data_IF_651482139813
#
_entry.id   IF_651482139813
#
_cell.length_a   1.000
_cell.length_b   1.000
_cell.length_c   1.000
_cell.angle_alpha   90.00
_cell.angle_beta   90.00
_cell.angle_gamma   90.00
#
_symmetry.space_group_name_H-M   'P 1'
#
loop_
_entity.id
_entity.type
_entity.pdbx_description
1 polymer ?
#
# COMPACT_ATOMS: atom_id res chain seq x y z
N UNK A 1 -7.01 -1.66 -6.40
CA UNK A 1 -6.47 -0.63 -7.24
C UNK A 1 -7.40 0.17 -8.43
N UNK A 2 -8.22 -0.49 -8.68
CA UNK A 2 -9.01 -0.42 -10.10
C UNK A 2 -9.29 1.28 -9.62
N UNK A 3 -9.91 2.15 -8.54
CA UNK A 3 -10.53 3.52 -7.77
C UNK A 3 -8.95 4.47 -8.92
N UNK A 4 -7.50 3.92 -8.75
CA UNK A 4 -6.79 4.55 -9.03
C UNK A 4 -7.14 5.21 -10.18
N UNK A 5 -7.18 3.75 -11.21
CA UNK A 5 -7.36 4.24 -12.96
C UNK A 5 -8.34 5.02 -13.14
N UNK A 6 -9.66 4.91 -12.19
CA UNK A 6 -10.63 5.64 -12.75
C UNK A 6 -10.94 6.64 -12.29
N UNK A 7 -9.93 7.54 -11.42
CA UNK A 7 -9.62 8.99 -10.89
C UNK A 7 -8.77 9.27 -11.95
N UNK A 8 -7.87 9.00 -12.64
CA UNK A 8 -6.83 9.29 -13.09
C UNK A 8 -5.47 10.05 -12.14
N UNK A 9 -5.81 9.11 -11.30
CA UNK A 9 -4.96 9.34 -10.03
C UNK A 9 -3.30 9.40 -10.33
N UNK A 10 -2.63 10.23 -9.49
CA UNK A 10 -1.35 10.49 -10.49
C UNK A 10 -0.27 9.89 -8.69
N UNK A 11 -0.64 9.69 -7.94
CA UNK A 11 -0.14 8.76 -6.96
C UNK A 11 -1.25 8.40 -5.99
N UNK A 12 -0.57 7.07 -5.35
CA UNK A 12 -1.39 6.52 -4.33
C UNK A 12 -0.71 6.50 -2.86
N UNK A 13 -1.17 6.73 -1.89
CA UNK A 13 -0.92 6.72 -0.41
C UNK A 13 -1.69 5.32 0.68
N UNK A 14 -0.85 5.02 1.20
CA UNK A 14 -1.12 3.68 1.45
C UNK A 14 -0.47 3.64 2.97
N UNK A 15 -1.32 3.80 4.34
CA UNK A 15 -0.75 3.34 5.46
C UNK A 15 -0.31 2.55 6.42
N UNK A 16 0.43 2.06 6.69
CA UNK A 16 0.86 1.01 7.69
C UNK A 16 1.07 0.77 8.93
N UNK A 17 0.38 -0.08 9.53
CA UNK A 17 0.97 -0.20 11.07
C UNK A 17 2.17 -1.26 11.50
N UNK A 18 2.86 -0.67 12.34
CA UNK A 18 3.38 -1.86 13.06
C UNK A 18 3.13 -2.85 13.89
N UNK A 19 3.12 -3.88 13.16
CA UNK A 19 3.35 -5.47 13.59
C UNK A 19 4.41 -5.70 14.23
N UNK A 20 4.42 -6.98 15.16
CA UNK A 20 5.44 -7.24 16.06
C UNK A 20 6.05 -8.49 14.99
N UNK A 21 7.56 -8.91 15.61
CA UNK A 21 8.25 -9.45 14.86
C UNK A 21 7.85 -11.33 14.44
N UNK A 22 6.54 -11.67 15.83
CA UNK A 22 6.05 -12.86 14.85
C UNK A 22 5.24 -12.30 13.88
N UNK A 23 4.62 -10.96 13.23
CA UNK A 23 4.08 -10.86 11.97
C UNK A 23 5.16 -10.37 10.52
N UNK A 24 6.36 -11.13 11.36
CA UNK A 24 7.37 -11.12 10.21
C UNK A 24 7.16 -11.79 8.71
N UNK A 25 6.65 -11.11 8.21
CA UNK A 25 6.54 -10.67 6.48
C UNK A 25 5.42 -9.61 5.99
N UNK A 26 4.26 -9.26 6.96
CA UNK A 26 3.43 -9.22 6.07
C UNK A 26 3.26 -7.11 6.06
N UNK A 27 4.13 -6.80 4.85
CA UNK A 27 2.91 -6.14 4.13
C UNK A 27 2.02 -6.05 4.14
N UNK A 28 0.34 -5.72 4.89
CA UNK A 28 -0.74 -6.32 4.99
C UNK A 28 -1.26 -6.91 3.33
N UNK A 29 -1.85 -7.21 3.36
CA UNK A 29 -2.43 -8.31 1.89
C UNK A 29 -2.63 -7.02 1.07
N UNK A 30 -3.72 -6.19 1.15
CA UNK A 30 -3.92 -5.05 0.80
C UNK A 30 -2.98 -3.92 -0.03
N UNK A 31 -2.34 -3.76 1.56
CA UNK A 31 -1.14 -2.99 1.34
C UNK A 31 -0.01 -3.32 -0.63
N UNK A 32 0.33 -5.06 0.47
CA UNK A 32 0.89 -5.39 -0.95
C UNK A 32 0.26 -5.69 -2.47
N UNK A 33 -0.89 -5.56 -2.64
CA UNK A 33 -2.17 -6.31 -3.16
C UNK A 33 -1.86 -4.34 -3.94
N UNK A 34 -1.71 -3.59 -3.26
CA UNK A 34 -2.26 -2.07 -3.99
C UNK A 34 -0.26 -1.48 -4.70
N UNK A 35 1.07 -2.00 -3.76
CA UNK A 35 2.21 -1.90 -3.58
C UNK A 35 2.56 -2.54 -5.41
N UNK A 36 1.67 -3.46 -5.86
CA UNK A 36 2.28 -4.34 -6.32
C UNK A 36 1.37 -4.45 -7.69
N UNK A 37 0.33 -3.62 -7.73
CA UNK A 37 -0.99 -4.00 -8.98
C UNK A 37 -1.52 -2.49 -8.81
N UNK A 38 -0.68 -1.19 -8.12
CA UNK A 38 -1.52 -0.06 -8.38
C UNK A 38 -0.83 0.28 -10.07
N UNK A 39 -1.60 1.22 -10.73
CA UNK A 39 -1.46 1.74 -12.33
C UNK A 39 -0.69 2.62 -11.84
N UNK A 40 -0.55 3.51 -10.79
CA UNK A 40 0.70 4.60 -10.75
C UNK A 40 0.98 4.86 -9.52
N UNK A 41 2.40 5.32 -9.34
CA UNK A 41 3.37 4.71 -8.11
C UNK A 41 2.82 5.00 -6.63
N UNK A 42 3.09 4.20 -5.84
CA UNK A 42 2.98 4.17 -4.87
C UNK A 42 4.03 4.46 -3.48
N UNK A 43 3.34 5.35 -2.43
CA UNK A 43 3.71 5.98 -1.41
C UNK A 43 3.28 4.81 -0.40
N UNK A 44 4.96 3.94 0.70
CA UNK A 44 3.93 3.67 2.02
C UNK A 44 4.13 4.66 2.85
N UNK A 45 3.82 4.63 3.62
CA UNK A 45 3.96 5.55 5.09
C UNK A 45 3.70 4.83 6.38
N UNK A 46 4.74 4.54 7.07
CA UNK A 46 4.65 3.71 8.47
C UNK A 46 4.58 4.99 9.63
N UNK A 47 3.67 4.73 10.85
CA UNK A 47 3.72 5.39 11.75
C UNK A 47 5.05 4.59 13.18
N UNK A 48 5.54 5.36 13.39
CA UNK A 48 6.95 4.84 14.73
C UNK A 48 5.89 3.89 15.86
#
# INVERSE_FOLDING_TARGET
>A
VGLAAETDADLVVVGGRKRSPAGKAVFGSTAQEVMLESPCPVTFVRNE
#
